data_IF_032485773605
#
_entry.id   IF_032485773605
#
_cell.length_a   1.000
_cell.length_b   1.000
_cell.length_c   1.000
_cell.angle_alpha   90.00
_cell.angle_beta   90.00
_cell.angle_gamma   90.00
#
_symmetry.space_group_name_H-M   'P 1'
#
loop_
_entity.id
_entity.type
_entity.pdbx_description
1 polymer ?
#
# COMPACT_ATOMS: atom_id res chain seq x y z
N UNK A 1 21.68 5.16 -13.57
CA UNK A 1 21.02 4.98 -11.74
C UNK A 1 22.79 5.23 -10.86
N UNK A 2 22.88 6.44 -10.29
CA UNK A 2 23.72 6.07 -9.47
C UNK A 2 23.78 5.43 -8.18
N UNK A 3 24.60 4.67 -8.55
CA UNK A 3 24.72 3.46 -7.38
C UNK A 3 25.06 4.11 -6.11
N UNK A 4 24.19 4.78 -5.29
CA UNK A 4 24.20 4.97 -3.75
C UNK A 4 24.76 4.07 -2.68
N UNK A 5 25.95 4.15 -2.08
CA UNK A 5 26.00 3.36 -0.91
C UNK A 5 26.10 3.75 0.81
N UNK A 6 24.47 3.02 1.50
CA UNK A 6 24.36 3.30 2.79
C UNK A 6 25.16 3.02 3.74
N UNK A 7 25.26 3.92 4.84
CA UNK A 7 25.95 3.95 5.97
C UNK A 7 25.40 4.16 7.21
N UNK A 8 25.78 3.70 8.27
CA UNK A 8 25.14 3.17 9.14
C UNK A 8 26.37 3.67 10.43
N UNK A 9 25.97 4.77 11.24
CA UNK A 9 27.17 4.98 12.45
C UNK A 9 27.60 3.72 13.42
N UNK A 10 28.31 3.76 14.61
CA UNK A 10 28.89 3.11 15.20
C UNK A 10 27.58 2.74 16.28
N UNK A 11 26.88 3.57 16.64
CA UNK A 11 25.79 3.38 17.40
C UNK A 11 24.39 2.83 16.67
N UNK A 12 24.32 2.47 15.38
CA UNK A 12 23.37 2.08 14.96
C UNK A 12 22.00 3.27 13.67
N UNK A 13 22.24 4.37 14.34
CA UNK A 13 21.73 5.43 13.52
C UNK A 13 22.14 5.85 12.06
N UNK A 14 20.95 5.83 11.33
CA UNK A 14 21.32 5.94 9.85
C UNK A 14 22.22 7.33 9.95
N UNK A 15 23.22 7.57 8.66
CA UNK A 15 23.63 8.70 8.04
C UNK A 15 23.60 8.83 6.43
N UNK A 16 23.98 10.08 6.17
CA UNK A 16 23.98 10.15 4.85
C UNK A 16 24.87 9.01 3.87
N UNK A 17 24.34 8.87 2.77
CA UNK A 17 24.78 7.68 1.60
C UNK A 17 26.18 8.31 0.83
N UNK A 18 26.79 7.78 0.60
CA UNK A 18 28.03 7.72 0.40
C UNK A 18 28.16 7.45 -1.37
N UNK A 19 29.02 7.76 -2.15
CA UNK A 19 29.51 7.50 -3.41
C UNK A 19 30.46 5.82 -3.01
N UNK A 20 29.78 4.89 -4.18
CA UNK A 20 30.69 4.04 -3.58
C UNK A 20 32.33 3.92 -3.80
N UNK A 21 32.68 4.29 -4.31
CA UNK A 21 34.20 4.48 -4.32
C UNK A 21 34.68 4.79 -2.44
N UNK A 22 33.88 5.80 -2.17
CA UNK A 22 34.01 6.50 -0.96
C UNK A 22 33.98 4.78 -0.21
N UNK A 23 32.86 4.24 0.11
CA UNK A 23 32.32 2.57 0.31
C UNK A 23 33.73 2.26 0.18
N UNK A 24 33.91 2.01 -0.83
CA UNK A 24 35.47 1.00 -1.33
C UNK A 24 36.40 1.22 -0.52
N UNK A 25 36.71 2.61 -0.43
CA UNK A 25 37.54 3.18 0.33
C UNK A 25 37.84 2.49 1.91
N UNK A 26 36.77 3.31 2.58
CA UNK A 26 36.50 3.30 3.89
C UNK A 26 36.35 1.15 4.27
N UNK A 27 35.84 0.34 3.24
CA UNK A 27 36.11 -1.34 4.01
C UNK A 27 37.45 -1.71 3.07
N UNK A 28 38.01 -1.16 2.70
CA UNK A 28 39.72 -1.47 1.93
C UNK A 28 40.57 -1.08 3.51
N UNK A 29 40.45 0.03 4.00
CA UNK A 29 41.05 0.68 5.55
C UNK A 29 40.85 0.04 6.52
N UNK A 30 39.26 -0.97 6.34
CA UNK A 30 38.94 -1.71 7.94
C UNK A 30 38.28 -0.46 8.64
N UNK A 31 37.83 0.59 8.21
CA UNK A 31 37.09 2.11 8.70
C UNK A 31 35.57 1.52 8.54
N UNK A 32 35.08 0.76 7.91
CA UNK A 32 33.56 0.21 7.78
C UNK A 32 33.54 -1.50 7.87
N UNK A 33 32.58 -1.88 7.94
CA UNK A 33 32.15 -3.62 7.68
C UNK A 33 30.66 -3.42 6.74
N UNK A 34 30.91 -4.53 6.23
CA UNK A 34 29.29 -4.76 5.61
C UNK A 34 28.38 -4.97 6.22
N UNK A 35 27.14 -4.63 6.75
CA UNK A 35 26.14 -5.31 7.33
C UNK A 35 24.92 -5.70 6.55
N UNK A 36 24.56 -4.85 5.16
CA UNK A 36 23.33 -5.63 4.29
C UNK A 36 23.99 -5.58 3.12
N UNK A 37 23.53 -6.58 2.53
CA UNK A 37 23.83 -6.28 0.49
C UNK A 37 22.80 -5.99 -0.16
N UNK A 38 21.20 -5.89 0.31
CA UNK A 38 20.21 -5.12 -0.54
C UNK A 38 19.31 -4.08 0.14
N UNK A 39 19.31 -3.10 0.26
CA UNK A 39 20.41 -2.44 -0.30
C UNK A 39 21.83 -1.99 0.42
N UNK A 40 22.51 -2.19 -0.43
CA UNK A 40 24.20 -2.44 0.06
C UNK A 40 24.68 -1.15 1.11
N UNK A 41 24.76 -1.53 2.43
CA UNK A 41 25.00 -0.63 3.58
C UNK A 41 25.85 -1.32 4.62
N UNK A 42 27.15 -0.67 4.79
CA UNK A 42 28.25 0.12 5.86
C UNK A 42 27.93 0.47 6.81
N UNK A 43 28.34 -0.20 8.02
CA UNK A 43 28.89 0.28 9.07
C UNK A 43 30.08 0.85 9.55
N UNK A 44 30.03 1.89 10.11
CA UNK A 44 31.48 2.49 10.85
C UNK A 44 31.69 2.00 11.93
N UNK A 45 33.36 1.79 12.09
CA UNK A 45 33.58 1.03 13.16
C UNK A 45 34.45 2.19 14.14
N UNK A 46 34.35 3.48 13.81
CA UNK A 46 34.99 4.54 14.51
C UNK A 46 33.63 5.75 14.48
N UNK A 47 33.15 6.64 15.93
CA UNK A 47 33.04 7.79 16.07
C UNK A 47 33.07 8.68 15.26
N UNK A 48 31.51 9.20 14.60
CA UNK A 48 31.98 9.70 13.93
C UNK A 48 30.59 11.29 13.93
N UNK A 49 30.65 12.35 13.79
CA UNK A 49 29.87 13.79 13.78
C UNK A 49 28.72 13.32 12.92
N UNK A 50 26.82 13.14 13.88
CA UNK A 50 26.02 12.41 13.28
C UNK A 50 25.22 13.74 12.22
N UNK A 51 25.88 14.79 11.41
CA UNK A 51 25.54 15.84 11.17
C UNK A 51 24.53 15.37 9.82
N UNK A 52 23.93 15.29 9.58
CA UNK A 52 22.82 14.49 8.52
C UNK A 52 22.23 15.78 7.84
N UNK A 53 21.72 16.08 6.90
CA UNK A 53 20.58 17.19 6.05
C UNK A 53 19.42 15.97 6.13
N UNK A 54 18.45 17.08 6.31
CA UNK A 54 17.24 16.61 5.95
C UNK A 54 16.82 15.91 4.93
N UNK A 55 15.72 14.66 5.12
CA UNK A 55 15.54 13.60 4.35
C UNK A 55 14.07 13.96 4.35
N UNK A 56 13.60 13.80 3.42
CA UNK A 56 11.83 13.66 3.13
C UNK A 56 11.16 12.42 2.09
N UNK A 57 10.37 11.98 3.07
CA UNK A 57 9.92 10.27 2.25
C UNK A 57 8.89 10.98 1.80
N UNK A 58 8.96 10.99 0.47
CA UNK A 58 7.28 11.04 -0.49
C UNK A 58 6.83 9.67 -0.43
N UNK A 59 5.57 9.15 -0.28
CA UNK A 59 5.49 7.69 -0.55
C UNK A 59 3.58 7.98 -1.68
N UNK A 60 3.24 7.74 -2.35
CA UNK A 60 2.47 7.60 -3.01
C UNK A 60 1.76 5.98 -3.33
N UNK A 61 0.42 6.04 -2.26
CA UNK A 61 -0.01 5.06 -1.55
C UNK A 61 -0.98 4.68 -2.80
N UNK A 62 -0.61 3.02 -3.23
CA UNK A 62 -1.25 2.68 -4.35
C UNK A 62 -2.37 0.59 -3.62
N UNK A 63 -3.42 0.85 -4.41
CA UNK A 63 -3.99 -0.21 -3.89
C UNK A 63 -3.28 -1.78 -4.06
N UNK A 64 -2.36 -2.00 -5.32
CA UNK A 64 -1.73 -3.32 -5.70
C UNK A 64 -0.27 -2.31 -5.65
N UNK A 65 0.17 -1.84 -6.00
CA UNK A 65 2.10 -0.73 -5.95
C UNK A 65 1.33 0.41 -5.22
N UNK A 66 2.41 0.36 -4.09
CA UNK A 66 2.45 2.03 -3.58
C UNK A 66 3.74 2.26 -4.04
N UNK A 67 4.09 3.43 -4.93
CA UNK A 67 5.41 4.60 -4.98
C UNK A 67 6.40 4.94 -3.67
N UNK A 68 7.46 4.96 -3.40
CA UNK A 68 8.33 6.03 -2.95
C UNK A 68 9.42 6.90 -2.87
N UNK A 69 9.89 7.71 -2.63
CA UNK A 69 10.92 8.52 -2.92
C UNK A 69 11.91 9.26 -2.04
N UNK A 70 12.43 8.67 -1.13
CA UNK A 70 13.56 9.92 -0.40
C UNK A 70 14.53 10.73 -1.10
N UNK A 71 14.14 11.64 -0.72
CA UNK A 71 14.79 13.51 -1.37
C UNK A 71 15.43 14.02 -0.49
N UNK A 72 16.58 14.31 -1.05
CA UNK A 72 17.82 15.49 -0.24
C UNK A 72 18.10 16.26 -1.33
N UNK A 73 18.25 17.66 -0.56
CA UNK A 73 18.85 18.65 -1.48
C UNK A 73 18.46 18.74 -3.31
N UNK A 74 17.18 18.16 -3.35
CA UNK A 74 16.99 18.00 -4.87
C UNK A 74 17.37 16.76 -5.15
N UNK A 75 18.11 15.79 -4.63
CA UNK A 75 18.67 14.73 -5.54
C UNK A 75 17.78 13.46 -4.61
N UNK A 76 17.35 12.19 -5.39
CA UNK A 76 16.75 11.04 -5.08
C UNK A 76 17.80 10.42 -4.63
N UNK A 77 17.72 9.75 -3.14
CA UNK A 77 18.73 9.15 -2.62
C UNK A 77 18.43 7.53 -2.68
N UNK A 78 16.86 7.59 -2.68
CA UNK A 78 16.57 5.89 -2.98
C UNK A 78 14.97 5.82 -3.32
N UNK A 79 14.69 5.07 -4.11
CA UNK A 79 13.73 5.24 -4.62
C UNK A 79 13.05 3.54 -5.00
N UNK A 80 11.66 3.34 -4.75
CA UNK A 80 11.66 2.11 -4.95
C UNK A 80 10.14 1.79 -4.69
N UNK A 81 9.30 0.36 -5.37
CA UNK A 81 7.89 0.10 -5.28
C UNK A 81 7.78 -0.83 -4.47
N UNK A 82 6.60 -0.73 -3.57
CA UNK A 82 6.23 -1.53 -2.60
C UNK A 82 5.19 -2.38 -3.18
N UNK A 83 5.43 -3.59 -3.02
CA UNK A 83 4.29 -4.59 -3.91
C UNK A 83 3.41 -5.53 -2.82
N UNK A 84 2.29 -4.83 -3.06
CA UNK A 84 1.05 -4.80 -1.75
C UNK A 84 0.68 -6.64 -2.24
N UNK A 85 0.26 -7.21 -1.06
CA UNK A 85 -0.26 -8.47 -0.65
C UNK A 85 -2.12 -8.34 -1.25
N UNK A 86 -2.18 -9.26 -2.41
CA UNK A 86 -3.47 -9.28 -2.88
C UNK A 86 -4.61 -9.84 -2.39
N UNK A 87 -3.83 -11.27 -2.18
CA UNK A 87 -4.52 -12.23 -1.66
C UNK A 87 -5.74 -12.47 -0.14
N UNK A 88 -5.42 -11.27 0.27
CA UNK A 88 -6.07 -11.38 1.78
C UNK A 88 -8.11 -11.64 1.29
N UNK A 89 -8.31 -10.69 0.21
CA UNK A 89 -10.08 -10.68 0.57
C UNK A 89 -10.03 -11.83 -0.74
N UNK A 90 -8.89 -12.74 -1.54
CA UNK A 90 -9.66 -14.13 -1.42
C UNK A 90 -9.47 -15.09 -0.54
N UNK A 91 -8.94 -15.47 0.85
CA UNK A 91 -8.71 -15.34 1.93
C UNK A 91 -9.72 -15.53 2.96
N UNK A 92 -9.83 -14.11 3.16
CA UNK A 92 -11.14 -13.95 3.49
C UNK A 92 -12.70 -14.21 3.19
N UNK A 93 -12.75 -14.35 1.94
CA UNK A 93 -14.04 -15.04 0.86
C UNK A 93 -13.54 -16.59 1.62
N UNK A 94 -12.61 -17.20 1.20
CA UNK A 94 -12.81 -18.77 1.42
C UNK A 94 -12.98 -19.07 2.65
N UNK A 95 -12.61 -18.30 3.91
CA UNK A 95 -12.57 -18.50 5.09
C UNK A 95 -14.14 -18.33 5.29
N UNK A 96 -14.91 -17.39 4.90
CA UNK A 96 -16.05 -17.17 5.12
C UNK A 96 -17.47 -18.13 4.21
N UNK A 97 -16.80 -18.44 3.47
CA UNK A 97 -17.66 -19.47 2.62
C UNK A 97 -17.19 -21.00 3.34
N UNK A 98 -16.62 -21.44 3.67
CA UNK A 98 -15.70 -22.73 4.52
C UNK A 98 -16.97 -22.37 5.94
N UNK A 99 -16.73 -21.36 6.38
CA UNK A 99 -18.02 -21.36 7.90
C UNK A 99 -19.28 -21.22 7.35
N UNK A 100 -19.45 -20.90 6.33
CA UNK A 100 -21.01 -21.05 5.83
C UNK A 100 -21.78 -22.56 5.42
N UNK A 101 -20.51 -23.19 4.67
CA UNK A 101 -20.48 -24.53 4.90
C UNK A 101 -20.74 -25.58 5.79
N UNK A 102 -19.66 -25.25 6.99
CA UNK A 102 -20.01 -26.09 8.28
C UNK A 102 -21.06 -26.00 8.26
N UNK A 103 -21.70 -24.42 8.72
CA UNK A 103 -22.83 -23.99 9.43
C UNK A 103 -24.21 -24.54 8.74
N UNK A 104 -23.94 -24.96 7.16
CA UNK A 104 -25.40 -25.48 6.68
C UNK A 104 -25.40 -27.03 6.95
N UNK A 105 -24.15 -27.41 7.64
CA UNK A 105 -24.08 -28.92 8.14
C UNK A 105 -24.93 -28.93 9.25
N UNK A 106 -24.94 -28.22 9.82
CA UNK A 106 -25.21 -28.03 11.48
C UNK A 106 -26.88 -27.74 11.71
N UNK A 107 -27.50 -28.71 11.18
CA UNK A 107 -29.18 -28.12 11.14
C UNK A 107 -29.62 -28.20 12.34
N UNK A 108 -29.10 -28.19 13.10
CA UNK A 108 -30.09 -28.82 14.99
C UNK A 108 -29.11 -27.39 15.83
N UNK A 109 -28.09 -26.62 15.17
CA UNK A 109 -27.29 -25.78 15.75
C UNK A 109 -27.81 -24.49 15.55
N UNK A 110 -28.56 -23.52 16.17
CA UNK A 110 -28.59 -22.01 16.38
C UNK A 110 -28.06 -21.07 15.75
N UNK A 111 -28.48 -20.43 14.75
CA UNK A 111 -27.63 -18.84 14.05
C UNK A 111 -26.88 -18.31 15.71
N UNK A 112 -25.66 -17.85 15.52
CA UNK A 112 -25.47 -16.68 16.61
C UNK A 112 -25.13 -15.59 16.22
N UNK A 113 -25.83 -14.64 15.60
CA UNK A 113 -25.52 -13.48 15.18
C UNK A 113 -25.16 -12.39 16.05
N UNK A 114 -25.21 -12.35 17.70
CA UNK A 114 -24.64 -11.44 18.17
C UNK A 114 -22.95 -11.90 18.53
N UNK A 115 -22.50 -12.81 18.43
CA UNK A 115 -21.24 -13.28 18.45
C UNK A 115 -20.30 -12.52 17.18
N UNK A 116 -20.52 -11.49 17.07
CA UNK A 116 -19.84 -10.53 15.81
C UNK A 116 -19.34 -9.44 16.48
N UNK A 117 -18.69 -9.76 18.06
CA UNK A 117 -18.27 -8.51 18.50
C UNK A 117 -16.35 -7.99 17.98
N UNK A 118 -16.01 -9.19 17.33
CA UNK A 118 -14.89 -8.60 16.44
C UNK A 118 -14.82 -8.06 15.20
N UNK A 119 -15.85 -8.06 14.85
CA UNK A 119 -16.61 -7.37 13.44
C UNK A 119 -17.02 -6.18 13.86
N UNK A 120 -17.68 -5.85 15.15
CA UNK A 120 -18.18 -4.66 15.68
C UNK A 120 -17.53 -3.33 15.67
N UNK A 121 -16.47 -4.03 16.48
CA UNK A 121 -15.03 -3.14 17.45
C UNK A 121 -15.11 -2.21 16.86
N UNK A 122 -14.77 -1.05 17.57
CA UNK A 122 -14.47 0.14 17.29
C UNK A 122 -13.36 0.40 16.91
N UNK A 123 -12.84 0.97 15.86
CA UNK A 123 -11.55 1.89 15.25
C UNK A 123 -10.58 0.36 14.71
N UNK A 124 -11.52 -0.66 14.31
CA UNK A 124 -11.18 -2.11 13.57
C UNK A 124 -11.23 -1.47 12.01
N UNK A 125 -9.78 -1.22 11.60
CA UNK A 125 -9.63 -1.32 10.42
C UNK A 125 -10.22 -3.08 9.26
N UNK A 126 -10.30 -2.68 7.91
CA UNK A 126 -10.56 -3.78 6.95
C UNK A 126 -8.94 -4.54 7.02
N UNK A 127 -8.78 -5.94 6.59
CA UNK A 127 -7.62 -6.87 7.04
C UNK A 127 -6.69 -6.55 5.78
N UNK A 128 -7.28 -6.04 4.58
CA UNK A 128 -6.83 -5.80 3.34
C UNK A 128 -6.41 -4.34 3.69
N UNK A 129 -6.49 -3.38 4.41
CA UNK A 129 -6.40 -1.85 4.37
C UNK A 129 -5.17 -1.92 5.83
N UNK A 130 -5.53 -2.63 6.30
CA UNK A 130 -4.16 -2.99 7.59
C UNK A 130 -3.46 -3.74 7.42
N UNK A 131 -3.06 -4.26 6.34
CA UNK A 131 -2.40 -5.34 5.61
C UNK A 131 -1.52 -4.13 4.52
N UNK A 132 -2.03 -3.44 4.19
CA UNK A 132 -1.55 -2.45 3.17
C UNK A 132 -0.56 -1.61 3.78
N UNK A 133 -1.41 -0.86 4.96
CA UNK A 133 -0.37 0.29 5.51
C UNK A 133 0.58 -0.81 6.77
N UNK A 134 0.54 -2.11 7.03
CA UNK A 134 1.63 -2.19 8.06
C UNK A 134 2.56 -2.71 6.84
N UNK A 135 2.56 -3.51 5.56
CA UNK A 135 3.54 -3.31 4.70
C UNK A 135 4.47 -1.49 4.04
N UNK A 136 3.67 -0.80 4.06
CA UNK A 136 4.04 0.52 3.71
C UNK A 136 4.98 0.67 5.28
N UNK A 137 4.56 0.85 6.60
CA UNK A 137 5.04 1.26 7.93
C UNK A 137 6.55 -0.08 7.95
N UNK A 138 6.88 -1.67 7.52
CA UNK A 138 8.07 -1.76 7.48
C UNK A 138 8.52 -1.89 6.56
N UNK A 139 8.36 -1.41 5.48
CA UNK A 139 9.05 -0.68 4.74
C UNK A 139 10.32 0.21 4.81
N UNK A 140 9.38 1.36 5.58
CA UNK A 140 9.60 2.88 6.13
C UNK A 140 10.87 2.56 7.32
N UNK A 141 10.43 1.82 8.19
CA UNK A 141 10.86 1.63 9.00
C UNK A 141 12.49 0.71 9.15
N UNK A 142 12.74 -0.01 7.54
CA UNK A 142 13.57 -0.74 7.13
C UNK A 142 14.43 0.29 5.86
N UNK A 143 14.47 1.62 5.98
CA UNK A 143 15.18 2.32 5.22
C UNK A 143 16.27 2.66 5.80
N UNK A 144 17.61 2.51 5.32
CA UNK A 144 18.90 2.86 6.11
C UNK A 144 19.21 4.58 5.76
N UNK A 145 17.84 5.01 6.30
CA UNK A 145 18.41 6.93 5.68
C UNK A 145 17.51 7.50 6.97
N UNK A 146 18.39 8.41 7.39
CA UNK A 146 17.93 9.31 8.29
C UNK A 146 17.19 10.21 8.03
N UNK A 147 15.65 9.87 7.80
CA UNK A 147 14.09 10.55 7.10
C UNK A 147 13.52 11.39 8.47
N UNK A 148 13.65 12.90 8.40
CA UNK A 148 12.63 13.65 9.35
C UNK A 148 11.45 14.16 8.96
N UNK A 149 11.38 13.49 7.60
CA UNK A 149 9.78 14.42 7.10
C UNK A 149 9.20 13.49 6.30
N UNK A 150 7.82 12.68 6.58
CA UNK A 150 7.14 11.76 5.83
C UNK A 150 5.90 12.52 5.41
N UNK A 151 6.12 12.78 3.76
CA UNK A 151 5.07 12.92 2.81
C UNK A 151 4.04 12.00 2.27
N UNK A 152 2.57 11.96 2.56
CA UNK A 152 1.87 10.65 2.00
C UNK A 152 0.93 11.52 0.94
N UNK A 153 0.59 10.71 -0.28
CA UNK A 153 -0.48 11.46 -1.38
C UNK A 153 -1.59 10.66 -0.66
N UNK A 154 -2.34 11.79 0.24
CA UNK A 154 -3.46 10.98 -0.11
C UNK A 154 -4.40 11.66 -0.60
N UNK A 155 -5.53 10.85 -1.12
CA UNK A 155 -6.87 11.56 -2.27
C UNK A 155 -7.54 12.27 -1.16
N UNK A 156 -7.56 13.42 -0.89
CA UNK A 156 -8.34 14.02 0.22
C UNK A 156 -9.43 14.38 -0.28
N UNK A 157 -10.05 14.33 -1.48
CA UNK A 157 -10.75 14.91 -2.36
C UNK A 157 -11.65 13.26 -2.35
N UNK A 158 -12.75 13.39 -2.02
CA UNK A 158 -14.06 12.70 -2.37
C UNK A 158 -14.43 12.84 -3.38
N UNK A 159 -14.33 12.81 -5.34
CA UNK A 159 -14.79 12.78 -6.22
C UNK A 159 -16.16 12.34 -6.52
N UNK A 160 -16.60 11.55 -5.47
CA UNK A 160 -17.98 11.00 -5.34
C UNK A 160 -19.05 11.95 -4.47
N UNK A 161 -18.37 12.24 -3.36
CA UNK A 161 -18.82 13.04 -2.86
C UNK A 161 -18.92 14.82 -2.73
N UNK A 162 -18.26 15.20 -3.91
CA UNK A 162 -18.05 16.45 -4.40
C UNK A 162 -19.19 16.64 -5.88
N UNK A 163 -19.39 15.18 -6.72
CA UNK A 163 -20.61 15.21 -7.15
C UNK A 163 -22.34 14.99 -6.36
N UNK A 164 -21.83 14.46 -5.37
CA UNK A 164 -23.27 14.35 -4.23
C UNK A 164 -22.51 14.40 -3.50
N UNK A 165 -23.11 15.50 -2.33
CA UNK A 165 -22.52 15.85 -1.04
C UNK A 165 -22.97 15.16 0.08
N UNK A 166 -24.49 14.17 -0.53
CA UNK A 166 -24.89 13.53 0.22
C UNK A 166 -24.49 11.94 0.42
N UNK A 167 -23.70 11.89 -0.51
CA UNK A 167 -23.47 10.47 -0.52
C UNK A 167 -23.02 9.86 1.12
N UNK A 168 -23.29 8.80 1.52
CA UNK A 168 -23.01 7.92 2.58
C UNK A 168 -23.26 6.53 2.60
N UNK A 169 -22.21 5.86 3.12
CA UNK A 169 -22.64 4.78 3.45
C UNK A 169 -22.39 3.71 2.29
N UNK A 170 -23.35 2.92 2.37
CA UNK A 170 -23.71 2.07 1.02
C UNK A 170 -24.24 2.71 -0.29
N UNK A 171 -24.43 3.94 -0.15
CA UNK A 171 -24.71 4.48 -1.37
C UNK A 171 -23.06 4.81 -2.84
N UNK A 172 -21.96 4.87 -1.66
CA UNK A 172 -20.68 4.70 -2.20
C UNK A 172 -20.76 2.97 -3.01
N UNK A 173 -21.44 2.38 -2.91
CA UNK A 173 -21.14 0.98 -3.63
C UNK A 173 -22.54 1.26 -5.13
N UNK A 174 -23.21 2.09 -5.31
CA UNK A 174 -23.66 2.24 -6.20
C UNK A 174 -23.51 2.81 -7.23
N UNK A 175 -22.46 2.22 -7.79
CA UNK A 175 -21.94 2.78 -9.11
C UNK A 175 -22.46 4.09 -9.61
N UNK A 176 -22.13 5.17 -10.42
CA UNK A 176 -22.22 5.81 -10.64
C UNK A 176 -22.29 5.91 -12.40
N UNK A 177 -22.57 4.49 -12.45
CA UNK A 177 -22.51 3.90 -13.76
C UNK A 177 -22.95 4.27 -15.08
N UNK A 178 -22.61 5.08 -15.83
CA UNK A 178 -23.10 5.04 -17.35
C UNK A 178 -23.36 3.69 -18.45
N UNK A 179 -23.41 2.92 -17.40
CA UNK A 179 -23.39 0.92 -17.69
C UNK A 179 -24.66 1.45 -17.96
N UNK A 180 -25.75 1.59 -17.16
CA UNK A 180 -27.02 1.98 -17.39
C UNK A 180 -27.28 2.29 -18.43
N UNK A 181 -27.21 4.08 -18.60
CA UNK A 181 -27.11 4.88 -19.75
C UNK A 181 -26.41 3.98 -20.82
N UNK A 182 -25.25 3.40 -20.65
CA UNK A 182 -25.22 2.51 -21.89
C UNK A 182 -25.59 1.30 -22.52
N UNK A 183 -26.00 0.54 -21.51
CA UNK A 183 -27.23 -0.33 -21.80
C UNK A 183 -28.59 0.13 -22.14
N UNK A 184 -28.89 1.33 -21.89
CA UNK A 184 -30.27 1.71 -22.34
C UNK A 184 -29.72 2.29 -23.51
N UNK A 185 -28.94 3.24 -23.86
CA UNK A 185 -28.63 3.67 -25.23
C UNK A 185 -28.55 2.46 -26.49
N UNK A 186 -27.84 1.26 -25.77
CA UNK A 186 -27.39 0.04 -27.30
C UNK A 186 -29.21 -0.72 -26.69
N UNK A 187 -29.70 -0.49 -25.71
CA UNK A 187 -31.47 -0.93 -25.90
C UNK A 187 -32.21 0.16 -26.87
N UNK A 188 -31.92 1.20 -26.74
CA UNK A 188 -32.56 2.28 -27.50
C UNK A 188 -32.25 1.93 -28.48
N UNK A 189 -31.13 1.93 -29.59
CA UNK A 189 -30.37 1.57 -30.74
C UNK A 189 -30.81 0.49 -31.44
N UNK A 190 -31.15 -0.73 -30.61
CA UNK A 190 -31.48 -1.84 -30.93
C UNK A 190 -32.96 -2.29 -31.18
N UNK A 191 -34.10 -0.77 -30.82
CA UNK A 191 -35.48 -0.71 -30.56
C UNK A 191 -35.58 -1.92 -29.93
N UNK A 192 -35.01 -2.26 -28.30
CA UNK A 192 -34.97 -3.25 -27.50
C UNK A 192 -35.02 -4.69 -27.92
N UNK A 193 -34.92 -4.78 -29.66
CA UNK A 193 -34.43 -6.19 -29.93
C UNK A 193 -33.34 -6.97 -29.96
N UNK A 194 -32.92 -8.32 -29.65
CA UNK A 194 -32.33 -8.85 -29.75
C UNK A 194 -31.32 -9.00 -30.86
N UNK A 195 -30.42 -8.26 -31.28
CA UNK A 195 -29.42 -8.85 -32.20
C UNK A 195 -29.11 -10.26 -32.26
N UNK A 196 -29.07 -10.70 -31.59
CA UNK A 196 -28.98 -12.80 -32.08
C UNK A 196 -29.93 -13.64 -32.33
N UNK A 197 -30.99 -13.25 -31.60
CA UNK A 197 -32.21 -14.01 -31.49
C UNK A 197 -33.44 -12.81 -32.31
N UNK A 198 -33.52 -11.69 -32.59
CA UNK A 198 -34.51 -11.15 -33.28
C UNK A 198 -35.96 -10.69 -32.02
N UNK A 199 -35.29 -11.58 -30.43
CA UNK A 199 -37.15 -11.37 -29.74
C UNK A 199 -36.43 -10.30 -29.37
N UNK A 200 -37.71 -9.21 -28.81
CA UNK A 200 -38.00 -8.17 -28.64
C UNK A 200 -38.27 -8.10 -27.01
N UNK A 201 -37.75 -7.66 -26.02
CA UNK A 201 -37.84 -7.65 -24.90
C UNK A 201 -39.08 -6.69 -24.54
N UNK A 202 -40.22 -6.97 -24.50
CA UNK A 202 -41.76 -6.53 -23.75
C UNK A 202 -41.45 -5.97 -22.19
#
# INVERSE_FOLDING_TARGET
MMMKVYVINKNGNPLMPCKPAKARKLLRDGKAKPVKLVPFTIKLTWDCEENVQPVTLGIDKGSKISGYSAIANGEILMSGYINHRTDVKKKRETRATNRRQRRSRLWHRPPRFDNRASSKQSGRLPPSIKANANEIIRVVNKLPLPITSIIIEDVLIDIARLNDPELKGSAYQKSNRLHENLRLATLLRDDFCCQQCGVKNT
#
